data_IF_381432721329
#
_entry.id   IF_381432721329
#
_cell.length_a   1.000
_cell.length_b   1.000
_cell.length_c   1.000
_cell.angle_alpha   90.00
_cell.angle_beta   90.00
_cell.angle_gamma   90.00
#
_symmetry.space_group_name_H-M   'P 1'
#
loop_
_entity.id
_entity.type
_entity.pdbx_description
1 polymer ?
#
# COMPACT_ATOMS: atom_id res chain seq x y z
N UNK A 1 3.53 -12.40 21.41
CA UNK A 1 2.98 -12.04 20.32
C UNK A 1 3.79 -10.73 20.01
N UNK A 2 4.75 -10.96 19.29
CA UNK A 2 5.46 -9.40 18.99
C UNK A 2 5.48 -8.82 17.51
N UNK A 3 4.42 -8.34 17.21
CA UNK A 3 4.16 -7.41 16.00
C UNK A 3 4.49 -6.68 15.59
N UNK A 4 5.76 -6.49 16.45
CA UNK A 4 6.26 -5.00 15.76
C UNK A 4 7.94 -5.54 15.76
N UNK A 5 8.31 -5.88 14.66
CA UNK A 5 9.42 -6.46 14.32
C UNK A 5 10.03 -4.95 14.28
N UNK A 6 9.72 -3.78 14.20
CA UNK A 6 10.25 -2.10 14.44
C UNK A 6 11.06 -2.29 15.73
N UNK A 7 10.89 -2.91 16.56
CA UNK A 7 11.96 -3.08 17.59
C UNK A 7 13.31 -3.83 17.15
N UNK A 8 12.96 -4.85 16.56
CA UNK A 8 14.25 -5.67 16.39
C UNK A 8 15.28 -4.56 15.02
N UNK A 9 14.42 -3.60 14.31
CA UNK A 9 14.79 -2.96 12.99
C UNK A 9 15.63 -2.05 14.01
N UNK A 10 15.28 -1.40 15.25
CA UNK A 10 15.49 -0.13 15.90
C UNK A 10 16.77 -0.36 16.44
N UNK A 11 16.81 -1.63 17.21
CA UNK A 11 18.31 -2.06 17.83
C UNK A 11 18.92 -2.29 17.29
N UNK A 12 18.71 -3.17 15.98
CA UNK A 12 20.08 -2.93 14.91
C UNK A 12 20.19 -1.35 14.30
N UNK A 13 19.14 -0.86 14.33
CA UNK A 13 19.87 0.97 13.63
C UNK A 13 19.85 2.03 14.76
N UNK A 14 19.67 1.23 15.92
CA UNK A 14 20.14 2.49 17.25
C UNK A 14 21.21 3.66 16.92
N UNK A 15 22.62 2.75 16.49
CA UNK A 15 23.83 2.93 16.27
C UNK A 15 23.75 4.60 15.29
N UNK A 16 22.86 4.17 14.37
CA UNK A 16 22.54 5.09 12.82
C UNK A 16 21.65 6.00 12.68
N UNK A 17 20.67 6.02 13.41
CA UNK A 17 19.35 7.06 13.73
C UNK A 17 19.98 8.22 14.46
N UNK A 18 19.86 9.46 13.86
CA UNK A 18 20.00 10.43 14.07
C UNK A 18 19.12 11.02 14.77
N UNK A 19 18.84 11.38 15.90
CA UNK A 19 17.38 12.19 16.43
C UNK A 19 16.00 11.72 16.06
N UNK A 20 15.99 10.39 15.83
CA UNK A 20 15.13 9.49 14.97
C UNK A 20 14.74 9.62 13.71
N UNK A 21 15.97 10.16 12.78
CA UNK A 21 15.73 9.93 11.60
C UNK A 21 16.91 9.04 10.68
N UNK A 22 16.60 8.56 9.77
CA UNK A 22 17.78 7.22 9.16
C UNK A 22 17.91 7.87 8.12
N UNK A 23 19.36 8.26 7.59
CA UNK A 23 19.99 9.42 6.82
C UNK A 23 19.09 10.40 6.14
N UNK A 24 18.81 11.68 7.45
CA UNK A 24 17.49 12.62 7.18
C UNK A 24 16.07 12.50 6.59
N UNK A 25 15.86 11.31 6.82
CA UNK A 25 14.59 11.19 6.62
C UNK A 25 13.89 10.13 8.14
N UNK A 26 12.07 10.29 8.13
CA UNK A 26 12.01 9.85 9.07
C UNK A 26 11.00 8.13 8.62
N UNK A 27 11.52 7.17 9.42
CA UNK A 27 10.74 6.03 9.18
C UNK A 27 9.22 5.60 8.82
N UNK A 28 9.08 5.07 8.17
CA UNK A 28 7.97 5.27 7.26
C UNK A 28 7.37 3.25 8.38
N UNK A 29 6.63 3.54 9.23
CA UNK A 29 5.82 2.84 10.71
C UNK A 29 5.00 2.94 10.55
N UNK A 30 3.90 1.69 11.43
CA UNK A 30 2.62 2.21 11.83
C UNK A 30 2.08 3.73 12.12
N UNK A 31 0.70 4.17 11.08
CA UNK A 31 0.19 5.39 11.12
C UNK A 31 1.21 6.61 10.52
N UNK A 32 2.57 6.20 10.78
CA UNK A 32 3.06 7.39 10.23
C UNK A 32 2.77 7.88 8.33
N UNK A 33 4.17 8.90 8.24
CA UNK A 33 3.55 9.68 7.23
C UNK A 33 4.70 9.12 5.97
N UNK A 34 4.00 8.58 4.84
CA UNK A 34 4.36 7.71 3.87
C UNK A 34 5.86 8.09 3.01
N UNK A 35 5.20 9.38 2.58
CA UNK A 35 5.95 10.41 1.02
C UNK A 35 6.78 11.20 2.42
N UNK A 36 8.05 11.08 1.72
CA UNK A 36 9.14 12.03 2.43
C UNK A 36 10.05 10.69 2.79
N UNK A 37 9.04 9.80 3.56
CA UNK A 37 9.67 8.69 4.89
C UNK A 37 10.88 7.80 3.85
N UNK A 38 11.37 6.75 4.74
CA UNK A 38 11.97 5.63 4.41
C UNK A 38 11.56 4.32 5.53
N UNK A 39 11.59 3.61 4.37
CA UNK A 39 11.06 1.98 5.46
C UNK A 39 12.01 1.12 4.99
N UNK A 40 12.04 0.08 5.81
CA UNK A 40 13.18 -0.54 5.92
C UNK A 40 13.02 -1.82 5.64
N UNK A 41 14.01 -2.26 4.78
CA UNK A 41 13.63 -3.92 4.68
C UNK A 41 14.29 -5.15 5.34
N UNK A 42 13.01 -6.16 6.01
CA UNK A 42 13.76 -6.85 6.78
C UNK A 42 14.28 -7.88 6.53
N UNK A 43 14.45 -8.52 5.21
CA UNK A 43 14.79 -9.47 4.43
C UNK A 43 15.97 -9.00 3.65
N UNK A 44 16.29 -8.48 2.41
CA UNK A 44 17.43 -8.41 1.58
C UNK A 44 17.87 -6.75 2.18
N UNK A 45 17.40 -6.36 3.33
CA UNK A 45 17.65 -4.84 3.92
C UNK A 45 18.05 -4.75 2.65
N UNK A 46 17.33 -4.04 2.09
CA UNK A 46 17.20 -2.40 1.63
C UNK A 46 16.02 -1.31 2.29
N UNK A 47 16.65 0.34 2.40
CA UNK A 47 16.55 1.22 3.01
C UNK A 47 15.47 1.73 1.25
N UNK A 48 14.19 1.57 1.82
CA UNK A 48 13.23 2.29 0.60
C UNK A 48 12.40 3.17 0.56
N UNK A 49 12.85 4.36 -0.01
CA UNK A 49 12.43 6.13 -0.18
C UNK A 49 11.10 5.98 -1.18
N UNK A 50 10.36 6.83 0.17
CA UNK A 50 9.10 6.99 -1.01
C UNK A 50 9.53 8.37 -0.81
N UNK A 51 9.63 9.37 -1.95
CA UNK A 51 9.27 11.03 -1.99
C UNK A 51 8.93 10.90 -3.37
N UNK A 52 7.68 11.94 -3.52
CA UNK A 52 7.26 12.67 -5.01
C UNK A 52 7.92 13.49 -5.05
N UNK A 53 9.05 14.28 -4.22
CA UNK A 53 9.90 15.64 -5.34
C UNK A 53 11.10 15.42 -5.55
N UNK A 54 11.37 13.92 -5.32
CA UNK A 54 12.85 13.27 -6.31
C UNK A 54 12.48 12.52 -6.83
N UNK A 55 10.93 11.82 -7.37
CA UNK A 55 10.29 10.82 -8.01
C UNK A 55 9.25 11.33 -9.23
N UNK A 56 9.64 11.21 -10.29
CA UNK A 56 9.08 12.02 -11.52
C UNK A 56 7.96 10.74 -11.90
N UNK A 57 8.46 9.52 -11.51
CA UNK A 57 7.62 7.61 -11.97
C UNK A 57 7.01 7.48 -10.66
N UNK A 58 7.21 8.02 -9.43
CA UNK A 58 5.98 7.94 -8.12
C UNK A 58 4.82 8.87 -8.30
N UNK A 59 5.13 10.38 -8.82
CA UNK A 59 4.42 11.40 -9.48
C UNK A 59 3.67 11.13 -10.70
N UNK A 60 4.12 10.45 -11.78
CA UNK A 60 3.24 9.55 -12.71
C UNK A 60 2.45 8.73 -12.24
N UNK A 61 2.73 7.76 -11.56
CA UNK A 61 1.87 7.00 -11.05
C UNK A 61 0.74 7.55 -10.41
N UNK A 62 0.74 8.47 -9.41
CA UNK A 62 -0.16 9.09 -9.14
C UNK A 62 -0.99 10.04 -9.85
N UNK A 63 -0.38 10.95 -10.87
CA UNK A 63 -1.30 11.54 -11.99
C UNK A 63 -1.97 10.83 -12.42
N UNK A 64 -1.55 9.46 -13.16
CA UNK A 64 -2.35 8.77 -13.48
C UNK A 64 -3.74 8.01 -13.17
N UNK A 65 -3.71 7.66 -11.25
CA UNK A 65 -4.29 7.23 -10.50
C UNK A 65 -5.50 8.27 -10.20
N UNK A 66 -5.25 9.10 -10.26
CA UNK A 66 -5.93 10.99 -9.96
C UNK A 66 -6.88 11.20 -11.25
N UNK A 67 -5.92 11.22 -12.33
CA UNK A 67 -6.86 11.14 -13.55
C UNK A 67 -8.29 10.12 -13.57
N UNK A 68 -8.01 8.95 -13.20
CA UNK A 68 -8.95 7.13 -13.75
C UNK A 68 -9.75 8.07 -12.54
N UNK A 69 -9.95 8.70 -11.25
CA UNK A 69 -10.53 9.31 -10.18
C UNK A 69 -11.13 10.42 -10.88
N UNK A 70 -10.99 11.45 -11.42
CA UNK A 70 -11.14 12.74 -12.14
C UNK A 70 -12.70 12.69 -13.39
N UNK A 71 -11.81 11.20 -13.70
CA UNK A 71 -12.83 11.17 -15.15
C UNK A 71 -13.86 10.62 -14.76
N UNK A 72 -14.08 9.30 -13.69
CA UNK A 72 -14.73 8.47 -13.08
C UNK A 72 -16.46 9.73 -12.84
N UNK A 73 -15.61 10.89 -11.74
CA UNK A 73 -16.41 11.56 -11.31
C UNK A 73 -17.19 12.37 -12.64
N UNK A 74 -16.30 12.47 -13.91
CA UNK A 74 -16.93 13.54 -14.89
C UNK A 74 -17.84 12.94 -15.95
N UNK A 75 -18.03 11.43 -15.90
CA UNK A 75 -18.70 10.77 -16.74
C UNK A 75 -19.94 11.18 -16.59
N UNK A 76 -21.60 11.46 -17.11
CA UNK A 76 -22.54 11.10 -16.91
C UNK A 76 -23.13 9.79 -17.72
N UNK A 77 -23.73 8.86 -16.65
CA UNK A 77 -24.20 7.47 -17.18
C UNK A 77 -24.54 7.83 -18.54
N UNK A 78 -23.76 7.59 -19.74
CA UNK A 78 -24.07 6.88 -20.93
C UNK A 78 -24.33 5.62 -20.66
N UNK A 79 -25.45 4.77 -20.23
CA UNK A 79 -25.89 3.51 -20.09
C UNK A 79 -25.07 2.49 -21.17
N UNK A 80 -23.86 1.85 -20.92
CA UNK A 80 -23.60 1.15 -21.94
C UNK A 80 -23.16 -0.10 -21.75
N UNK A 81 -24.32 -0.59 -22.03
CA UNK A 81 -24.41 -2.17 -22.50
C UNK A 81 -25.71 -2.88 -21.17
N UNK A 82 -27.25 -3.15 -21.59
CA UNK A 82 -27.19 -3.94 -22.83
C UNK A 82 -25.65 -4.54 -23.74
N UNK A 83 -25.31 -5.73 -22.82
CA UNK A 83 -24.57 -6.70 -23.61
C UNK A 83 -24.71 -8.06 -22.54
N UNK A 84 -25.05 -9.05 -22.55
CA UNK A 84 -24.42 -10.45 -22.60
C UNK A 84 -23.94 -10.98 -21.21
N UNK A 85 -24.82 -12.00 -20.27
CA UNK A 85 -24.52 -12.63 -19.30
C UNK A 85 -23.62 -13.43 -19.20
N UNK A 86 -22.39 -13.35 -20.20
CA UNK A 86 -21.52 -14.76 -20.22
C UNK A 86 -20.24 -14.73 -19.71
N UNK A 87 -20.30 -13.30 -19.15
CA UNK A 87 -18.60 -13.22 -19.02
C UNK A 87 -19.09 -12.95 -17.23
N UNK A 88 -19.09 -14.30 -15.82
CA UNK A 88 -18.59 -14.19 -14.63
C UNK A 88 -17.16 -13.96 -14.29
N UNK A 89 -16.62 -12.94 -14.23
CA UNK A 89 -15.45 -12.62 -13.38
C UNK A 89 -15.95 -12.21 -11.81
N UNK A 90 -15.44 -12.54 -11.07
CA UNK A 90 -15.98 -12.87 -9.70
C UNK A 90 -15.69 -11.37 -8.88
N UNK A 91 -14.76 -10.27 -9.76
CA UNK A 91 -14.45 -8.91 -9.12
C UNK A 91 -15.02 -8.00 -9.72
N UNK A 92 -15.78 -8.10 -10.74
CA UNK A 92 -16.90 -7.09 -11.64
C UNK A 92 -17.65 -6.82 -10.88
N UNK A 93 -18.08 -6.02 -9.38
CA UNK A 93 -19.23 -5.59 -9.16
C UNK A 93 -18.93 -4.14 -9.89
N UNK A 94 -20.04 -3.93 -11.00
CA UNK A 94 -19.51 -2.52 -11.80
C UNK A 94 -19.69 -1.10 -10.78
N UNK A 95 -18.94 -0.79 -9.80
CA UNK A 95 -19.02 -0.03 -8.91
C UNK A 95 -18.79 1.61 -9.42
N UNK A 96 -20.16 2.03 -9.79
CA UNK A 96 -20.01 3.10 -10.15
C UNK A 96 -19.22 4.47 -9.07
N UNK A 97 -18.32 5.00 -9.48
CA UNK A 97 -17.78 6.36 -8.97
C UNK A 97 -18.10 7.45 -7.98
N UNK A 98 -19.78 7.35 -8.56
CA UNK A 98 -20.53 8.33 -7.92
C UNK A 98 -21.70 7.50 -6.66
N UNK A 99 -21.77 6.52 -6.84
CA UNK A 99 -22.58 5.56 -5.70
C UNK A 99 -20.92 5.11 -4.33
N UNK A 100 -20.17 5.09 -4.89
CA UNK A 100 -19.17 4.56 -3.48
C UNK A 100 -17.99 5.19 -4.07
N UNK A 101 -17.85 6.64 -4.41
CA UNK A 101 -16.51 7.19 -4.51
C UNK A 101 -15.20 6.53 -3.82
N UNK A 102 -15.20 6.68 -2.52
CA UNK A 102 -14.29 5.98 -1.75
C UNK A 102 -14.07 4.57 -2.08
N UNK A 103 -14.77 3.23 -1.76
CA UNK A 103 -14.36 2.46 -2.46
C UNK A 103 -13.91 2.62 -4.34
N UNK A 104 -14.61 3.07 -4.63
CA UNK A 104 -13.87 3.43 -6.26
C UNK A 104 -12.34 3.80 -5.85
N UNK A 105 -12.05 5.01 -5.64
CA UNK A 105 -10.60 5.17 -4.84
C UNK A 105 -9.57 4.45 -4.57
N UNK A 106 -10.06 3.68 -3.68
CA UNK A 106 -9.28 2.23 -3.27
C UNK A 106 -8.90 0.85 -4.12
N UNK A 107 -10.32 0.81 -4.80
CA UNK A 107 -10.19 -0.32 -5.86
C UNK A 107 -9.09 0.48 -7.02
N UNK A 108 -9.41 1.47 -7.53
CA UNK A 108 -8.25 1.95 -8.48
C UNK A 108 -6.55 2.11 -8.08
N UNK A 109 -6.52 2.34 -6.26
CA UNK A 109 -5.42 2.01 -6.20
C UNK A 109 -5.16 0.85 -5.84
N UNK A 110 -6.06 -0.21 -5.60
CA UNK A 110 -5.32 -1.87 -5.70
C UNK A 110 -4.89 -2.24 -7.19
N UNK A 111 -5.65 -1.76 -7.95
CA UNK A 111 -5.52 -1.85 -9.52
C UNK A 111 -4.04 -1.72 -10.31
N UNK A 112 -4.02 -0.05 -9.77
CA UNK A 112 -2.84 0.55 -10.15
C UNK A 112 -1.39 -0.37 -9.82
N UNK A 113 -1.67 -0.64 -8.54
CA UNK A 113 -0.42 -1.07 -7.81
C UNK A 113 -0.05 -2.36 -8.78
N UNK A 114 -1.12 -3.02 -8.69
CA UNK A 114 -0.88 -4.63 -9.53
C UNK A 114 -0.30 -4.07 -10.80
N UNK A 115 -0.85 -3.42 -11.66
CA UNK A 115 -0.16 -2.81 -13.11
C UNK A 115 1.17 -2.01 -12.93
N UNK A 116 1.46 -1.65 -12.15
CA UNK A 116 3.06 -1.28 -11.93
C UNK A 116 3.98 -1.88 -11.23
N UNK A 117 3.58 -2.89 -10.38
CA UNK A 117 4.30 -3.74 -9.74
C UNK A 117 4.12 -5.31 -9.44
N UNK A 118 4.38 -5.86 -10.15
CA UNK A 118 4.16 -7.48 -10.55
C UNK A 118 5.11 -7.75 -9.76
N UNK A 119 4.17 -8.82 -8.79
CA UNK A 119 5.39 -9.64 -7.69
C UNK A 119 6.51 -10.65 -8.36
N UNK A 120 7.81 -10.26 -7.97
CA UNK A 120 8.51 -11.26 -8.58
C UNK A 120 9.80 -10.95 -7.32
N UNK A 121 9.93 -11.96 -6.45
CA UNK A 121 11.22 -11.91 -5.55
C UNK A 121 12.35 -12.14 -6.37
N UNK A 122 12.44 -12.73 -7.35
CA UNK A 122 13.81 -12.53 -8.21
C UNK A 122 14.07 -11.79 -8.67
N UNK A 123 13.06 -10.79 -9.21
CA UNK A 123 13.54 -9.81 -10.38
C UNK A 123 13.58 -8.41 -9.15
N UNK A 124 13.04 -8.16 -8.26
CA UNK A 124 13.74 -7.71 -7.12
C UNK A 124 14.72 -8.21 -6.49
N UNK A 125 15.61 -9.22 -6.44
CA UNK A 125 16.76 -9.16 -6.36
C UNK A 125 17.90 -8.82 -6.99
N UNK A 126 17.74 -8.95 -8.57
CA UNK A 126 18.00 -8.20 -9.72
C UNK A 126 18.31 -6.67 -9.56
N UNK A 127 17.39 -6.21 -9.46
CA UNK A 127 17.54 -4.51 -9.18
C UNK A 127 17.98 -4.30 -7.96
N UNK A 128 17.99 -4.80 -7.03
CA UNK A 128 18.94 -4.58 -5.25
C UNK A 128 20.27 -4.68 -6.06
N UNK A 129 20.37 -5.86 -6.55
CA UNK A 129 21.89 -6.04 -7.49
C UNK A 129 22.47 -4.91 -8.20
N UNK A 130 21.63 -4.63 -8.67
CA UNK A 130 21.49 -3.72 -10.00
C UNK A 130 22.01 -2.32 -9.58
N UNK A 131 21.68 -2.47 -8.53
CA UNK A 131 20.94 -0.20 -7.51
C UNK A 131 22.48 -0.49 -6.41
N UNK A 132 23.12 -2.19 -6.49
CA UNK A 132 23.94 -2.09 -5.02
C UNK A 132 23.33 -1.32 -3.38
N UNK A 133 21.82 -1.66 -3.81
CA UNK A 133 21.12 -1.41 -2.71
C UNK A 133 20.68 -2.51 -1.14
N UNK A 134 21.88 -3.51 -0.72
CA UNK A 134 22.19 -4.30 0.18
C UNK A 134 22.60 -3.43 1.04
N UNK A 135 22.39 -3.66 2.59
CA UNK A 135 23.04 -3.35 3.72
C UNK A 135 22.39 -2.27 4.77
N UNK A 136 21.38 -1.87 4.32
CA UNK A 136 20.21 -1.00 4.29
C UNK A 136 20.78 0.12 3.59
N UNK A 137 21.21 0.19 2.69
CA UNK A 137 21.60 1.30 1.01
C UNK A 137 20.18 1.99 0.83
N UNK A 138 19.98 3.25 0.88
CA UNK A 138 18.75 3.77 -0.07
C UNK A 138 18.30 3.62 -1.32
N UNK A 139 17.54 2.95 -1.41
CA UNK A 139 16.53 2.38 -3.04
C UNK A 139 15.75 3.43 -2.86
N UNK A 140 15.04 4.44 -4.29
CA UNK A 140 13.67 4.89 -4.52
C UNK A 140 13.13 3.78 -4.68
N UNK A 141 11.62 3.75 -4.19
CA UNK A 141 10.32 3.18 -4.41
C UNK A 141 10.08 3.02 -5.92
N UNK A 142 10.75 4.32 -6.39
CA UNK A 142 10.36 4.41 -8.10
C UNK A 142 11.12 4.15 -8.73
N UNK A 143 12.06 3.49 -8.60
CA UNK A 143 13.42 2.22 -9.25
C UNK A 143 12.11 1.14 -9.84
N UNK A 144 11.54 0.15 -8.25
CA UNK A 144 11.08 -0.90 -8.44
C UNK A 144 9.88 -0.35 -9.79
N UNK A 145 9.06 0.77 -9.70
CA UNK A 145 7.79 1.46 -10.34
C UNK A 145 8.54 1.33 -11.65
N UNK A 146 9.74 1.68 -12.22
CA UNK A 146 10.19 1.46 -13.31
C UNK A 146 10.75 0.64 -14.21
N UNK A 147 10.76 -0.19 -13.34
CA UNK A 147 11.35 -1.84 -13.67
C UNK A 147 10.50 -3.17 -13.31
N UNK A 148 9.44 -2.26 -12.95
CA UNK A 148 7.77 -3.28 -13.19
C UNK A 148 7.71 -4.27 -12.35
N UNK A 149 8.63 -4.58 -11.19
CA UNK A 149 8.09 -5.45 -10.22
C UNK A 149 8.66 -5.02 -8.87
N UNK A 150 8.26 -5.78 -8.33
CA UNK A 150 7.75 -5.42 -6.58
C UNK A 150 7.94 -6.47 -5.64
N UNK A 151 7.58 -6.83 -4.34
CA UNK A 151 7.07 -7.55 -3.80
C UNK A 151 6.32 -7.13 -2.69
N UNK A 152 5.74 -7.46 -1.42
CA UNK A 152 4.44 -6.81 -0.82
C UNK A 152 5.03 -5.63 0.02
N UNK A 153 6.24 -4.94 0.76
CA UNK A 153 6.72 -3.95 1.24
C UNK A 153 6.39 -2.68 -0.39
N UNK A 154 6.92 -3.20 -1.50
CA UNK A 154 6.88 -2.62 -2.52
C UNK A 154 5.60 -2.17 -2.81
N UNK A 155 4.57 -2.94 -3.14
CA UNK A 155 3.37 -2.74 -3.05
C UNK A 155 2.54 -2.13 -2.26
N UNK A 156 2.92 -2.40 -0.91
CA UNK A 156 2.07 -1.63 0.05
C UNK A 156 2.81 -0.34 -0.02
N UNK A 157 3.62 -0.07 -0.18
CA UNK A 157 4.43 1.44 0.29
C UNK A 157 3.59 2.02 -0.90
N UNK A 158 3.60 1.80 -2.65
CA UNK A 158 2.85 2.28 -3.72
C UNK A 158 1.33 2.45 -3.24
N UNK A 159 1.09 1.30 -2.53
CA UNK A 159 -0.74 1.75 -2.48
C UNK A 159 -0.86 2.59 -1.14
N UNK A 160 -0.36 3.16 -0.01
CA UNK A 160 -0.09 3.81 1.09
C UNK A 160 0.36 5.19 0.55
N UNK A 161 0.94 5.64 -0.37
CA UNK A 161 1.73 6.52 -1.12
C UNK A 161 0.69 7.12 -1.91
N UNK A 162 -0.24 6.88 -2.79
CA UNK A 162 -1.55 7.02 -3.36
C UNK A 162 -1.99 7.53 -2.49
N UNK A 163 -2.83 6.25 -1.87
CA UNK A 163 -3.60 6.92 -0.50
C UNK A 163 -3.85 8.31 0.34
N UNK A 164 -2.35 8.35 0.87
CA UNK A 164 -1.73 9.13 1.02
C UNK A 164 -2.15 10.74 0.72
N UNK A 165 -1.58 10.57 -0.29
CA UNK A 165 -2.19 11.75 -1.83
C UNK A 165 -3.84 11.80 -1.71
N UNK A 166 -4.35 11.01 -1.96
CA UNK A 166 -5.76 11.53 -2.31
C UNK A 166 -6.38 11.50 -0.73
N UNK A 167 -5.65 11.32 0.39
CA UNK A 167 -6.32 12.21 1.35
C UNK A 167 -5.82 13.67 1.91
N UNK A 168 -4.76 13.91 1.40
CA UNK A 168 -4.07 14.92 1.51
C UNK A 168 -4.61 15.94 0.67
N UNK A 169 -5.11 15.65 -0.43
CA UNK A 169 -5.31 16.63 -1.90
C UNK A 169 -7.39 16.68 -1.27
N UNK A 170 -8.08 15.66 -0.21
CA UNK A 170 -9.28 16.29 -0.18
C UNK A 170 -10.40 14.94 -1.20
N UNK A 171 -9.41 14.20 -1.80
CA UNK A 171 -9.87 13.20 -2.52
C UNK A 171 -11.07 11.82 -1.32
N UNK A 172 -10.32 11.44 -0.37
CA UNK A 172 -10.29 10.41 0.47
C UNK A 172 -10.39 11.51 1.95
N UNK A 173 -11.28 10.62 2.63
CA UNK A 173 -11.48 11.19 4.22
C UNK A 173 -10.83 10.21 5.64
N UNK A 174 -9.85 9.91 5.74
CA UNK A 174 -9.48 8.74 7.13
C UNK A 174 -7.94 8.95 6.92
N UNK A 175 -7.47 7.47 7.65
CA UNK A 175 -6.32 7.49 7.32
C UNK A 175 -5.87 6.28 6.89
N UNK A 176 -4.66 6.31 6.57
CA UNK A 176 -3.49 5.19 5.63
C UNK A 176 -2.33 5.25 7.08
N UNK A 177 -2.06 3.92 6.66
CA UNK A 177 -1.27 3.08 7.15
C UNK A 177 -0.48 1.44 6.11
N UNK A 178 0.98 1.56 6.66
CA UNK A 178 1.66 0.59 6.11
C UNK A 178 1.81 -0.48 7.76
N UNK A 179 0.96 -1.69 7.61
CA UNK A 179 1.63 -2.86 8.35
C UNK A 179 1.89 -3.97 8.22
N UNK A 180 1.97 -4.64 9.15
CA UNK A 180 3.25 -5.72 8.60
C UNK A 180 3.38 -6.62 9.85
N UNK A 181 3.63 -7.91 9.74
CA UNK A 181 3.57 -9.12 10.68
C UNK A 181 4.84 -9.58 10.23
N UNK A 182 5.15 -10.83 11.08
CA UNK A 182 6.31 -12.10 10.92
C UNK A 182 6.25 -13.22 11.64
N UNK A 183 5.03 -13.76 11.37
CA UNK A 183 4.48 -15.08 12.17
C UNK A 183 4.54 -16.31 11.39
N UNK A 184 4.30 -16.23 9.71
CA UNK A 184 4.68 -17.30 9.18
C UNK A 184 5.28 -17.14 8.25
N UNK A 185 5.19 -15.75 7.70
CA UNK A 185 6.54 -15.23 6.89
C UNK A 185 6.18 -13.48 6.72
N UNK A 186 7.26 -13.26 6.38
CA UNK A 186 7.89 -11.50 6.87
C UNK A 186 6.24 -11.20 5.65
N UNK A 187 5.84 -9.85 5.85
CA UNK A 187 4.83 -9.91 4.79
C UNK A 187 4.01 -8.12 5.64
N UNK A 188 3.67 -7.36 3.98
CA UNK A 188 3.40 -5.85 4.32
C UNK A 188 2.40 -5.63 3.77
N UNK A 189 1.46 -5.45 3.95
CA UNK A 189 0.34 -4.57 3.63
C UNK A 189 0.10 -3.11 3.80
N UNK A 190 -1.11 -2.17 3.17
CA UNK A 190 -1.31 -1.39 3.14
C UNK A 190 -2.82 -1.47 3.82
N UNK A 191 -3.52 -0.44 4.90
CA UNK A 191 -4.61 -0.34 5.77
C UNK A 191 -4.69 0.96 5.61
N UNK A 192 -6.41 0.96 4.93
CA UNK A 192 -6.95 2.18 4.92
C UNK A 192 -8.38 1.88 5.99
N UNK A 193 -8.08 2.88 6.92
CA UNK A 193 -9.42 3.25 7.89
C UNK A 193 -10.25 4.89 7.57
N UNK A 194 -11.41 4.57 7.58
CA UNK A 194 -12.20 5.84 7.16
C UNK A 194 -12.33 6.76 8.32
N UNK A 195 -13.50 7.61 8.49
CA UNK A 195 -13.47 8.66 9.04
C UNK A 195 -14.09 8.05 10.45
N UNK A 196 -15.15 7.24 9.56
CA UNK A 196 -16.38 6.25 10.41
C UNK A 196 -15.72 5.19 11.29
N UNK A 197 -14.48 5.19 10.68
CA UNK A 197 -13.69 3.56 11.26
C UNK A 197 -14.05 2.00 10.65
N UNK A 198 -14.46 2.27 10.02
CA UNK A 198 -14.15 0.98 9.00
C UNK A 198 -13.06 0.79 8.33
N UNK A 199 -12.14 -0.21 7.90
CA UNK A 199 -11.46 -0.94 8.21
C UNK A 199 -11.37 -1.62 6.49
N UNK A 200 -10.59 -0.94 5.29
CA UNK A 200 -10.11 -2.02 4.27
C UNK A 200 -8.53 -1.89 3.72
N UNK A 201 -8.43 -3.46 3.97
CA UNK A 201 -7.29 -3.87 3.59
C UNK A 201 -7.00 -4.06 1.99
N UNK A 202 -5.52 -3.02 1.73
CA UNK A 202 -5.38 -3.05 0.31
C UNK A 202 -3.85 -4.11 0.30
N UNK A 203 -4.46 -5.49 -0.22
CA UNK A 203 -3.11 -6.42 -0.18
C UNK A 203 -2.89 -6.97 -1.82
N UNK A 204 -2.05 -6.17 -1.89
CA UNK A 204 -1.92 -6.75 -4.51
C UNK A 204 -1.29 -7.68 -4.26
N UNK A 205 -0.51 -7.97 -2.94
CA UNK A 205 0.78 -9.33 -3.01
C UNK A 205 -0.06 -10.56 -2.62
N UNK A 206 -1.25 -10.65 -1.91
CA UNK A 206 -2.20 -11.63 -1.52
C UNK A 206 -3.35 -11.89 -2.60
N UNK A 207 -3.67 -10.82 -3.53
CA UNK A 207 -4.32 -10.26 -4.26
C UNK A 207 -5.96 -10.63 -3.64
N UNK A 208 -5.95 -9.69 -1.95
CA UNK A 208 -6.63 -9.49 -1.36
C UNK A 208 -6.85 -8.03 -1.19
N UNK A 209 -8.14 -7.63 -1.87
CA UNK A 209 -8.92 -6.07 -1.11
C UNK A 209 -10.34 -6.26 -0.78
N UNK A 210 -10.30 -5.66 0.37
CA UNK A 210 -11.66 -6.01 1.45
C UNK A 210 -11.17 -5.15 2.59
N UNK A 211 -12.86 -5.71 3.33
CA UNK A 211 -13.20 -5.25 4.80
C UNK A 211 -12.24 -6.28 5.56
N UNK A 212 -11.91 -5.95 6.80
CA UNK A 212 -11.21 -6.13 7.92
C UNK A 212 -12.17 -7.38 8.48
N UNK A 213 -13.29 -7.68 8.41
CA UNK A 213 -14.10 -9.00 8.78
C UNK A 213 -13.88 -9.68 7.82
N UNK A 214 -13.99 -9.49 5.89
CA UNK A 214 -14.32 -10.28 5.18
C UNK A 214 -12.95 -11.05 5.07
N UNK A 215 -11.60 -10.33 5.60
CA UNK A 215 -10.51 -11.34 5.53
C UNK A 215 -10.52 -12.41 6.67
N UNK A 216 -11.32 -12.60 7.45
CA UNK A 216 -11.38 -13.84 8.62
C UNK A 216 -12.19 -14.77 8.04
N UNK A 217 -13.05 -14.43 6.87
CA UNK A 217 -13.51 -15.81 6.00
C UNK A 217 -12.64 -16.33 5.27
N UNK A 218 -11.84 -15.69 5.28
CA UNK A 218 -10.75 -16.56 3.79
C UNK A 218 -9.59 -17.38 4.32
N UNK A 219 -9.38 -17.88 5.06
CA UNK A 219 -8.47 -18.06 6.13
C UNK A 219 -7.01 -17.05 5.42
N UNK A 220 -7.27 -16.22 5.61
CA UNK A 220 -6.37 -15.14 4.80
C UNK A 220 -6.00 -14.58 6.03
N UNK A 221 -4.58 -13.95 5.66
CA UNK A 221 -3.18 -13.49 6.64
C UNK A 221 -3.95 -12.44 7.80
N UNK A 222 -3.13 -12.61 8.98
CA UNK A 222 -3.49 -11.62 10.39
C UNK A 222 -3.66 -10.52 9.99
N UNK A 223 -4.38 -9.20 9.16
CA UNK A 223 -4.53 -8.35 9.29
C UNK A 223 -4.95 -7.61 10.49
N UNK A 224 -5.32 -8.06 11.65
CA UNK A 224 -6.13 -7.80 12.68
C UNK A 224 -5.02 -7.08 13.46
N UNK A 225 -4.86 -6.13 14.11
CA UNK A 225 -4.58 -5.08 14.93
C UNK A 225 -4.94 -5.67 16.41
N UNK A 226 -4.17 -5.63 17.06
CA UNK A 226 -5.01 -5.83 18.93
C UNK A 226 -5.98 -4.78 19.49
N UNK A 227 -5.45 -3.48 18.94
CA UNK A 227 -6.93 -2.82 19.25
C UNK A 227 -8.19 -2.73 18.46
N UNK A 228 -8.29 -3.78 16.74
CA UNK A 228 -9.38 -4.22 16.58
C UNK A 228 -9.79 -5.70 17.26
N UNK A 229 -9.66 -6.17 18.40
CA UNK A 229 -10.13 -7.21 18.72
C UNK A 229 -11.07 -6.35 20.12
N UNK A 230 -10.58 -5.16 20.71
CA UNK A 230 -11.35 -4.66 21.98
C UNK A 230 -13.17 -3.96 21.21
N UNK A 231 -12.67 -3.32 20.22
CA UNK A 231 -14.28 -2.97 19.09
C UNK A 231 -15.29 -3.76 19.50
N UNK A 232 -15.06 -5.33 19.04
CA UNK A 232 -15.82 -6.87 18.95
C UNK A 232 -16.79 -6.86 20.01
N UNK A 233 -15.64 -6.77 21.57
CA UNK A 233 -16.64 -7.18 22.75
C UNK A 233 -17.43 -5.98 23.09
N UNK A 234 -17.19 -5.00 22.79
CA UNK A 234 -18.10 -4.13 23.38
C UNK A 234 -19.34 -3.34 22.34
N UNK A 235 -19.45 -4.41 21.38
CA UNK A 235 -21.13 -4.17 20.31
C UNK A 235 -21.37 -5.26 20.89
#
# INVERSE_FOLDING_TARGET
MEWNRTKLIENRLESILKNGLYQGRHLIRRDSPIDGGVYLGGGRREAIVVNSQNSSLIEYVYAKAKKMVDSAKKSPLEDPLKEDPAKENPLEENLSAKENPEKFILMTTYNIVRDYLTYSEKEVDKIILKHNAYEDKKISLGVFIGEGYGVCRHQALLAGFLLERFIKEGYLQGKVSIDRNSLLSAHAWCRYTSEDGKVTIIDPAQGFFGSLEKSLEKLSWEYHRKEDEKEERER
#
